data_IF_594162138117
#
_entry.id   IF_594162138117
#
_cell.length_a   1.000
_cell.length_b   1.000
_cell.length_c   1.000
_cell.angle_alpha   90.00
_cell.angle_beta   90.00
_cell.angle_gamma   90.00
#
_symmetry.space_group_name_H-M   'P 1'
#
loop_
_entity.id
_entity.type
_entity.pdbx_description
1 polymer ?
#
# COMPACT_ATOMS: atom_id res chain seq x y z
N UNK A 1 -31.51 4.88 25.42
CA UNK A 1 -29.96 4.53 25.00
C UNK A 1 -30.20 4.34 23.55
N UNK A 2 -29.24 6.32 23.13
CA UNK A 2 -28.93 6.11 21.72
C UNK A 2 -27.66 5.56 21.01
N UNK A 3 -27.83 4.19 20.52
CA UNK A 3 -26.83 3.78 19.50
C UNK A 3 -26.84 5.11 18.49
N UNK A 4 -27.57 5.40 17.92
CA UNK A 4 -27.71 6.58 16.23
C UNK A 4 -26.58 7.58 16.85
N UNK A 5 -26.41 7.94 17.93
CA UNK A 5 -24.92 8.99 18.33
C UNK A 5 -23.81 8.53 17.87
N UNK A 6 -23.51 7.37 18.34
CA UNK A 6 -22.51 6.26 18.52
C UNK A 6 -21.62 5.76 17.12
N UNK A 7 -22.36 5.86 16.34
CA UNK A 7 -22.20 5.48 14.78
C UNK A 7 -21.56 6.75 14.04
N UNK A 8 -22.03 7.88 14.28
CA UNK A 8 -21.50 9.03 13.82
C UNK A 8 -20.39 9.73 13.87
N UNK A 9 -19.78 8.92 15.65
CA UNK A 9 -18.99 9.71 15.86
C UNK A 9 -17.40 8.85 15.62
N UNK A 10 -17.56 7.49 15.46
CA UNK A 10 -16.93 6.82 14.81
C UNK A 10 -15.98 7.28 13.33
N UNK A 11 -16.92 7.76 12.55
CA UNK A 11 -16.83 7.96 11.13
C UNK A 11 -15.65 9.11 11.09
N UNK A 12 -16.20 10.22 11.51
CA UNK A 12 -15.78 11.08 11.90
C UNK A 12 -14.24 10.99 12.23
N UNK A 13 -13.75 10.14 13.65
CA UNK A 13 -12.46 10.06 14.16
C UNK A 13 -11.44 9.27 13.10
N UNK A 14 -12.13 8.05 12.29
CA UNK A 14 -12.12 7.05 11.29
C UNK A 14 -11.26 8.37 9.91
N UNK A 15 -11.41 9.15 9.60
CA UNK A 15 -11.62 9.85 8.54
C UNK A 15 -10.24 11.45 9.08
N UNK A 16 -10.01 11.60 10.43
CA UNK A 16 -9.50 12.23 10.80
C UNK A 16 -8.39 11.82 11.64
N UNK A 17 -7.78 10.38 10.81
CA UNK A 17 -6.52 9.88 11.38
C UNK A 17 -5.97 9.57 9.86
N UNK A 18 -6.56 9.33 8.53
CA UNK A 18 -6.15 8.70 7.66
C UNK A 18 -4.90 9.72 6.80
N UNK A 19 -3.64 9.16 7.12
CA UNK A 19 -3.33 10.30 6.47
C UNK A 19 -2.58 10.46 4.68
N UNK A 20 -3.67 9.58 3.73
CA UNK A 20 -4.19 9.91 2.46
C UNK A 20 -5.32 11.28 2.41
N UNK A 21 -5.42 11.62 3.81
CA UNK A 21 -6.62 12.38 3.66
C UNK A 21 -6.26 14.02 4.25
N UNK A 22 -4.45 13.96 5.23
CA UNK A 22 -3.89 14.79 5.21
C UNK A 22 -3.22 15.71 4.67
N UNK A 23 -2.17 15.11 3.76
CA UNK A 23 -1.31 14.79 3.05
C UNK A 23 -2.01 15.40 1.81
N UNK A 24 -0.88 16.37 1.25
CA UNK A 24 -1.18 16.27 -0.61
C UNK A 24 -1.74 14.59 -1.14
N UNK A 25 -2.91 14.76 -1.73
CA UNK A 25 -2.73 13.62 -2.59
C UNK A 25 -2.01 12.95 -4.00
N UNK A 26 -1.05 14.18 -4.47
CA UNK A 26 -0.16 13.71 -5.47
C UNK A 26 0.97 12.47 -4.95
N UNK A 27 0.95 13.40 -3.49
CA UNK A 27 2.57 12.00 -2.72
C UNK A 27 2.06 11.19 -3.07
N UNK A 28 0.77 9.82 -3.15
CA UNK A 28 0.66 8.79 -3.44
C UNK A 28 0.61 8.19 -5.13
N UNK A 29 0.86 9.13 -5.75
CA UNK A 29 0.86 9.15 -6.91
C UNK A 29 2.24 9.32 -7.72
N UNK A 30 3.49 10.05 -6.71
CA UNK A 30 4.38 10.81 -7.14
C UNK A 30 5.53 9.66 -8.65
N UNK A 31 5.82 10.50 -9.01
CA UNK A 31 7.00 9.59 -9.85
C UNK A 31 8.33 9.92 -9.08
N UNK A 32 8.28 9.89 -8.23
CA UNK A 32 9.94 10.36 -7.46
C UNK A 32 9.83 9.35 -6.64
N UNK A 33 10.96 8.61 -6.61
CA UNK A 33 11.09 7.32 -5.41
C UNK A 33 11.20 8.04 -4.09
N UNK A 34 11.62 8.74 -3.78
CA UNK A 34 11.66 9.50 -2.08
C UNK A 34 10.47 10.05 -2.09
N UNK A 35 9.62 10.45 -2.67
CA UNK A 35 7.96 10.87 -2.38
C UNK A 35 7.29 9.47 -2.08
N UNK A 36 7.67 8.65 -3.13
CA UNK A 36 6.50 7.21 -2.64
C UNK A 36 6.72 6.34 -1.30
N UNK A 37 8.36 6.59 -1.11
CA UNK A 37 8.88 6.09 0.49
C UNK A 37 7.96 6.95 1.46
N UNK A 38 8.29 8.19 1.29
CA UNK A 38 7.51 9.35 2.19
C UNK A 38 6.04 8.29 2.30
N UNK A 39 4.92 8.49 1.39
CA UNK A 39 3.91 8.05 0.86
C UNK A 39 3.67 6.79 1.89
N UNK A 40 4.48 6.26 1.45
CA UNK A 40 4.76 4.42 2.39
C UNK A 40 4.91 4.51 3.83
N UNK A 41 6.16 5.17 4.15
CA UNK A 41 6.03 5.27 5.71
C UNK A 41 4.78 6.21 6.37
N UNK A 42 3.82 7.19 5.91
CA UNK A 42 2.73 7.77 6.37
C UNK A 42 1.86 6.98 6.98
N UNK A 43 1.89 5.57 6.07
CA UNK A 43 0.53 4.71 6.31
C UNK A 43 1.17 3.59 7.40
N UNK A 44 2.00 4.07 8.19
CA UNK A 44 2.19 2.91 9.24
C UNK A 44 1.52 2.48 10.40
N UNK A 45 0.79 3.94 10.62
CA UNK A 45 -0.31 3.72 11.92
C UNK A 45 -1.70 3.84 11.21
N UNK A 46 -1.81 4.21 9.90
CA UNK A 46 -3.57 4.30 9.62
C UNK A 46 -3.98 2.86 9.78
N UNK A 47 -5.93 2.89 10.77
CA UNK A 47 -6.23 1.90 10.90
C UNK A 47 -6.45 1.28 9.48
N UNK A 48 -6.55 1.79 8.55
CA UNK A 48 -6.87 0.84 7.14
C UNK A 48 -5.98 0.41 6.64
N UNK A 49 -4.86 0.11 6.99
CA UNK A 49 -3.54 -0.53 5.78
C UNK A 49 -3.88 -1.39 5.04
N UNK A 50 -4.67 -2.27 6.07
CA UNK A 50 -4.58 -3.90 5.46
C UNK A 50 -5.80 -3.72 4.52
N UNK A 51 -7.12 -3.42 5.02
CA UNK A 51 -8.54 -3.22 3.99
C UNK A 51 -7.97 -2.51 2.78
N UNK A 52 -6.78 -1.36 2.82
CA UNK A 52 -6.50 -0.26 1.58
C UNK A 52 -5.55 -1.16 0.78
N UNK A 53 -4.77 -1.84 1.25
CA UNK A 53 -3.82 -2.87 0.59
C UNK A 53 -4.44 -4.30 -0.12
N UNK A 54 -5.73 -4.55 0.74
CA UNK A 54 -6.51 -5.66 0.19
C UNK A 54 -7.10 -5.14 -0.78
N UNK A 55 -7.93 -3.95 -0.86
CA UNK A 55 -8.97 -3.40 -2.06
C UNK A 55 -7.66 -3.21 -3.30
N UNK A 56 -6.16 -2.79 -3.37
CA UNK A 56 -5.34 -2.12 -3.87
C UNK A 56 -5.01 -4.06 -4.99
N UNK A 57 -4.94 -4.53 -3.88
CA UNK A 57 -4.27 -5.71 -4.50
C UNK A 57 -5.43 -6.87 -5.51
N UNK A 58 -6.70 -6.25 -4.67
CA UNK A 58 -7.85 -6.81 -5.76
C UNK A 58 -8.05 -6.05 -6.83
N UNK A 59 -8.03 -4.90 -7.17
CA UNK A 59 -8.41 -3.81 -7.96
C UNK A 59 -7.16 -4.25 -9.16
N UNK A 60 -6.06 -4.54 -8.62
CA UNK A 60 -4.60 -4.66 -9.51
C UNK A 60 -4.04 -3.39 -9.90
N UNK A 61 -4.27 -2.40 -8.45
CA UNK A 61 -3.83 -1.29 -9.04
C UNK A 61 -2.82 -0.79 -9.18
N UNK A 62 -2.70 0.51 -10.90
CA UNK A 62 -1.46 0.11 -11.10
C UNK A 62 -0.05 0.98 -11.34
N UNK A 63 -0.66 1.92 -10.02
CA UNK A 63 0.77 2.57 -9.90
C UNK A 63 0.19 3.23 -8.09
N UNK A 64 0.92 3.90 -7.63
CA UNK A 64 1.28 4.67 -6.36
C UNK A 64 1.27 4.15 -5.21
N UNK A 65 0.91 4.51 -3.73
CA UNK A 65 0.87 3.95 -2.51
C UNK A 65 -0.38 3.51 -2.06
N UNK A 66 -0.28 2.16 -1.76
CA UNK A 66 -1.89 1.57 -1.20
C UNK A 66 -1.80 1.42 -0.37
N UNK A 67 -2.23 1.27 1.13
CA UNK A 67 -2.16 0.57 2.55
C UNK A 67 -0.34 0.29 2.93
N UNK A 68 0.02 1.28 2.91
CA UNK A 68 1.99 1.28 2.83
C UNK A 68 2.63 0.08 2.17
N UNK A 69 2.02 -0.03 0.62
CA UNK A 69 3.07 -0.53 -0.37
C UNK A 69 3.32 0.24 -1.45
N UNK A 70 4.24 0.15 -2.47
CA UNK A 70 3.98 0.84 -3.83
C UNK A 70 3.61 -0.42 -4.86
N UNK A 71 2.79 -0.01 -5.49
CA UNK A 71 2.53 -0.43 -6.75
C UNK A 71 3.29 0.04 -7.85
N UNK A 72 3.25 -0.87 -8.67
CA UNK A 72 3.87 -0.99 -10.22
C UNK A 72 3.41 -1.38 -11.34
N UNK A 73 2.71 -1.11 -11.98
CA UNK A 73 2.39 -2.24 -13.41
C UNK A 73 1.30 -2.85 -13.03
N UNK A 74 0.40 -3.12 -11.59
CA UNK A 74 -0.58 -3.98 -10.73
C UNK A 74 0.10 -5.02 -10.08
N UNK A 75 1.47 -4.44 -9.43
CA UNK A 75 2.36 -5.43 -8.78
C UNK A 75 2.97 -4.60 -7.56
N UNK A 76 3.11 -5.35 -6.20
CA UNK A 76 3.94 -4.99 -5.07
C UNK A 76 5.10 -4.48 -5.51
N UNK A 77 6.20 -3.50 -5.26
CA UNK A 77 7.48 -3.38 -5.47
C UNK A 77 8.08 -3.14 -3.80
N UNK A 78 9.22 -3.30 -4.02
CA UNK A 78 9.62 -2.89 -2.59
C UNK A 78 9.48 -1.61 -2.52
N UNK A 79 10.75 -0.76 -3.64
CA UNK A 79 10.72 0.83 -3.88
C UNK A 79 10.84 0.56 -5.47
N UNK A 80 9.99 1.85 -6.00
CA UNK A 80 10.47 1.97 -7.55
C UNK A 80 11.48 2.58 -8.04
N UNK A 81 12.24 1.70 -8.97
CA UNK A 81 13.37 1.69 -9.40
C UNK A 81 13.28 3.39 -10.61
N UNK A 82 14.86 4.12 -10.39
CA UNK A 82 15.19 4.77 -11.29
C UNK A 82 15.86 4.12 -11.87
N UNK A 83 15.23 5.29 -13.43
CA UNK A 83 15.32 4.88 -14.79
C UNK A 83 16.90 4.68 -15.34
N UNK A 84 17.10 3.56 -16.19
CA UNK A 84 18.14 2.91 -16.82
C UNK A 84 18.41 1.29 -16.41
N UNK A 85 19.72 1.05 -16.63
CA UNK A 85 19.73 -0.43 -15.98
C UNK A 85 20.31 -0.22 -14.76
N UNK A 86 20.06 -1.04 -13.93
CA UNK A 86 20.40 -1.36 -11.92
C UNK A 86 21.85 -1.80 -12.26
N UNK A 87 22.79 -1.05 -11.52
CA UNK A 87 24.42 -1.30 -10.99
C UNK A 87 24.02 -2.83 -10.56
N UNK A 88 25.22 -3.37 -10.44
CA UNK A 88 25.13 -4.97 -9.41
C UNK A 88 24.84 -4.58 -8.32
N UNK A 89 24.96 -3.82 -7.46
CA UNK A 89 24.90 -3.65 -6.01
C UNK A 89 22.97 -3.16 -5.52
N UNK A 90 22.84 -2.16 -6.54
CA UNK A 90 20.96 -1.75 -6.68
C UNK A 90 20.34 -3.45 -7.19
N UNK A 91 21.04 -4.06 -7.90
CA UNK A 91 20.23 -5.35 -8.26
C UNK A 91 19.97 -6.31 -7.30
N UNK A 92 20.74 -6.04 -6.37
CA UNK A 92 21.29 -7.48 -5.26
C UNK A 92 20.24 -6.94 -4.07
N UNK A 93 20.34 -5.51 -3.93
CA UNK A 93 19.51 -4.49 -2.79
C UNK A 93 18.13 -5.03 -2.87
N UNK A 94 17.50 -4.67 -4.50
CA UNK A 94 16.32 -4.92 -5.29
C UNK A 94 15.79 -6.81 -5.14
N UNK A 95 16.61 -7.24 -5.42
CA UNK A 95 16.12 -8.85 -4.54
C UNK A 95 16.02 -8.80 -3.32
N UNK A 96 16.92 -8.80 -2.39
CA UNK A 96 16.72 -8.70 -0.79
C UNK A 96 15.30 -8.11 -0.80
N UNK A 97 14.91 -6.89 -1.09
CA UNK A 97 14.00 -6.08 -0.52
C UNK A 97 12.86 -6.49 -1.26
N UNK A 98 13.11 -7.48 -2.09
CA UNK A 98 11.25 -8.18 -2.82
C UNK A 98 11.17 -9.37 -1.74
N UNK A 99 12.44 -10.08 -1.30
CA UNK A 99 11.62 -10.70 -0.64
C UNK A 99 11.25 -10.64 1.24
N UNK A 100 12.14 -9.45 1.45
CA UNK A 100 11.32 -8.73 2.75
C UNK A 100 9.69 -8.39 2.11
N UNK A 101 9.09 -7.68 1.12
CA UNK A 101 8.03 -7.65 0.77
C UNK A 101 6.76 -8.78 0.55
N UNK A 102 7.24 -9.70 -0.12
CA UNK A 102 6.49 -10.72 0.03
C UNK A 102 6.36 -11.45 1.70
N UNK A 103 7.26 -11.20 2.24
CA UNK A 103 7.12 -12.09 3.60
C UNK A 103 6.41 -10.92 4.45
N UNK A 104 5.99 -9.58 3.95
CA UNK A 104 5.06 -8.67 4.80
C UNK A 104 3.76 -8.50 3.88
N UNK A 105 3.68 -9.00 2.46
CA UNK A 105 2.33 -9.26 1.87
C UNK A 105 1.61 -11.35 2.75
N UNK A 106 2.11 -11.98 3.13
CA UNK A 106 2.14 -13.27 3.45
C UNK A 106 1.78 -12.58 5.06
N UNK A 107 2.45 -12.20 5.57
CA UNK A 107 1.95 -11.96 7.18
C UNK A 107 1.16 -11.09 7.14
N UNK A 108 0.40 -10.18 5.85
CA UNK A 108 -0.99 -9.30 6.30
C UNK A 108 -1.99 -9.99 5.68
N UNK A 109 -1.88 -10.82 5.34
CA UNK A 109 -3.19 -12.33 5.07
C UNK A 109 -3.29 -12.10 3.89
N UNK A 110 -2.33 -11.51 2.91
CA UNK A 110 -3.30 -11.18 1.41
C UNK A 110 -2.49 -11.83 0.16
N UNK A 111 -2.06 -12.95 0.87
CA UNK A 111 -1.52 -13.70 -0.22
C UNK A 111 -2.39 -15.23 -0.45
N UNK A 112 -3.26 -15.35 -0.06
CA UNK A 112 -4.75 -16.19 -0.39
C UNK A 112 -5.69 -15.93 -0.39
N UNK A 113 -6.02 -14.17 -0.86
CA UNK A 113 -6.62 -13.43 -1.60
C UNK A 113 -6.75 -13.67 -2.79
N UNK A 114 -5.39 -13.66 -3.59
CA UNK A 114 -5.20 -13.77 -4.53
C UNK A 114 -5.46 -14.98 -5.71
N UNK A 115 -5.47 -15.87 -4.70
CA UNK A 115 -5.39 -17.90 -4.94
C UNK A 115 -7.23 -17.77 -5.42
N UNK A 116 -7.71 -17.16 -3.85
CA UNK A 116 -8.80 -17.18 -4.08
C UNK A 116 -10.15 -16.62 -5.23
N UNK A 117 -9.70 -15.50 -5.45
CA UNK A 117 -10.15 -14.79 -6.60
C UNK A 117 -10.49 -15.59 -8.13
N UNK A 118 -9.26 -15.93 -8.16
CA UNK A 118 -9.27 -17.12 -9.69
C UNK A 118 -10.44 -18.06 -9.46
N UNK A 119 -11.10 -18.70 -8.88
CA UNK A 119 -11.93 -19.67 -8.45
C UNK A 119 -13.52 -18.85 -8.90
N UNK A 120 -13.60 -17.71 -9.04
CA UNK A 120 -15.13 -16.89 -8.63
C UNK A 120 -15.20 -16.22 -10.57
N UNK A 121 -14.72 -16.18 -11.35
CA UNK A 121 -14.94 -16.35 -12.97
C UNK A 121 -15.39 -17.66 -13.41
#
# INVERSE_FOLDING_TARGET
>A
MSLALAVLDTNVELEANLPCRKFDPDLWFSDVPAELELAKSLCGDCPLRNACLAGAVDRAEPWGVWGGEIFERGAVVPRKRPRGRPRKEDAARDAELRTEVEARMEASGLAETRSNVRLAA
#
